data_IF_335361702278
#
_entry.id   IF_335361702278
#
_cell.length_a   1.000
_cell.length_b   1.000
_cell.length_c   1.000
_cell.angle_alpha   90.00
_cell.angle_beta   90.00
_cell.angle_gamma   90.00
#
_symmetry.space_group_name_H-M   'P 1'
#
loop_
_entity.id
_entity.type
_entity.pdbx_description
1 polymer ?
#
# COMPACT_ATOMS: atom_id res chain seq x y z
N UNK A 1 14.98 15.78 -21.57
CA UNK A 1 14.37 16.20 -20.17
C UNK A 1 14.20 15.08 -19.59
N UNK A 2 14.34 14.94 -18.13
CA UNK A 2 13.32 14.86 -17.35
C UNK A 2 12.13 15.51 -16.93
N UNK A 3 10.96 15.54 -16.88
CA UNK A 3 9.85 15.99 -16.43
C UNK A 3 9.77 16.71 -15.41
N UNK A 4 9.33 18.22 -15.12
CA UNK A 4 9.33 18.60 -13.39
C UNK A 4 8.28 17.83 -12.73
N UNK A 5 8.91 16.99 -11.85
CA UNK A 5 7.62 16.90 -10.92
C UNK A 5 8.14 14.98 -10.83
N UNK A 6 9.36 14.50 -11.14
CA UNK A 6 9.39 13.45 -11.35
C UNK A 6 10.94 13.15 -10.69
N UNK A 7 10.29 13.61 -9.34
CA UNK A 7 11.33 13.51 -8.14
C UNK A 7 11.00 11.56 -7.28
N UNK A 8 12.34 10.91 -7.24
CA UNK A 8 12.35 9.40 -6.38
C UNK A 8 10.93 10.00 -5.52
N UNK A 9 10.19 9.21 -5.53
CA UNK A 9 9.09 9.27 -4.28
C UNK A 9 9.47 8.60 -3.05
N UNK A 10 10.51 7.82 -3.31
CA UNK A 10 11.09 7.29 -1.83
C UNK A 10 11.68 8.25 -0.85
N UNK A 11 12.23 9.19 -0.67
CA UNK A 11 12.20 9.81 0.44
C UNK A 11 11.37 10.59 1.00
N UNK A 12 9.85 10.69 0.53
CA UNK A 12 8.64 11.36 0.73
C UNK A 12 8.24 10.23 1.27
N UNK A 13 8.09 8.46 0.53
CA UNK A 13 7.51 7.59 1.32
C UNK A 13 8.05 7.20 2.56
N UNK A 14 9.23 7.38 2.75
CA UNK A 14 10.56 6.90 4.34
C UNK A 14 9.71 8.08 4.82
N UNK A 15 9.48 9.46 4.83
CA UNK A 15 9.19 10.62 5.83
C UNK A 15 7.91 10.09 5.97
N UNK A 16 6.54 9.89 5.03
CA UNK A 16 5.79 9.41 5.10
C UNK A 16 5.63 8.50 6.35
N UNK A 17 6.41 7.47 6.31
CA UNK A 17 5.97 6.30 7.17
C UNK A 17 6.84 6.27 8.37
N UNK A 18 7.96 7.08 8.29
CA UNK A 18 8.29 7.33 9.66
C UNK A 18 7.12 8.05 10.55
N UNK A 19 6.69 9.10 10.27
CA UNK A 19 5.62 9.92 10.91
C UNK A 19 4.15 9.29 10.98
N UNK A 20 3.84 8.24 10.16
CA UNK A 20 2.40 7.80 10.32
C UNK A 20 2.78 6.37 10.08
N UNK A 21 2.61 5.34 10.81
CA UNK A 21 2.48 3.87 10.35
C UNK A 21 1.15 3.06 10.71
N UNK A 22 0.10 4.42 10.77
CA UNK A 22 -1.14 4.14 10.45
C UNK A 22 -2.16 4.08 9.45
N UNK A 23 -1.01 4.85 7.80
CA UNK A 23 -1.70 4.70 6.77
C UNK A 23 -1.07 3.41 5.91
N UNK A 24 -2.40 3.11 5.36
CA UNK A 24 -2.19 2.28 4.16
C UNK A 24 -1.48 2.72 2.78
N UNK A 25 -0.51 2.42 2.24
CA UNK A 25 0.09 3.12 1.35
C UNK A 25 0.31 2.33 0.25
N UNK A 26 -0.12 2.49 -0.84
CA UNK A 26 0.02 1.37 -2.02
C UNK A 26 0.98 2.75 -3.12
N UNK A 27 1.32 2.05 -3.90
CA UNK A 27 2.85 2.53 -4.71
C UNK A 27 2.33 2.03 -6.08
N UNK A 28 2.42 3.01 -7.17
CA UNK A 28 2.73 2.81 -8.37
C UNK A 28 3.64 2.58 -9.22
N UNK A 29 4.17 1.60 -9.68
CA UNK A 29 6.26 1.85 -10.42
C UNK A 29 5.89 1.33 -11.66
N UNK A 30 7.37 1.53 -12.30
CA UNK A 30 7.47 1.47 -13.50
C UNK A 30 7.90 -0.28 -13.69
N UNK A 31 8.79 -0.26 -12.74
CA UNK A 31 9.57 -1.72 -12.16
C UNK A 31 8.87 -1.51 -10.76
N UNK A 32 7.88 -2.93 -10.22
CA UNK A 32 7.50 -2.83 -8.90
C UNK A 32 8.63 -3.86 -8.41
N UNK A 33 9.01 -4.86 -9.01
CA UNK A 33 9.67 -5.74 -8.10
C UNK A 33 11.40 -4.73 -7.91
N UNK A 34 11.80 -3.99 -8.77
CA UNK A 34 12.67 -3.20 -8.40
C UNK A 34 12.51 -2.80 -7.26
N UNK A 35 11.17 -1.96 -6.81
CA UNK A 35 11.27 -1.08 -5.75
C UNK A 35 10.72 -1.94 -4.63
N UNK A 36 10.48 -3.14 -4.92
CA UNK A 36 10.34 -4.40 -3.43
C UNK A 36 11.75 -4.99 -3.20
N UNK A 37 12.81 -4.77 -4.38
CA UNK A 37 13.53 -4.79 -4.35
C UNK A 37 14.84 -3.81 -3.32
N UNK A 38 14.42 -2.88 -3.24
CA UNK A 38 14.84 -1.60 -2.39
C UNK A 38 15.12 -1.86 -1.06
N UNK A 39 16.24 -1.86 -0.97
CA UNK A 39 16.79 -1.74 1.06
C UNK A 39 16.05 -0.64 1.23
N UNK A 40 16.12 0.61 0.76
CA UNK A 40 15.56 1.71 1.83
C UNK A 40 13.65 1.74 1.53
N UNK A 41 13.32 1.02 1.50
CA UNK A 41 11.82 0.96 1.31
C UNK A 41 10.90 0.60 2.70
N UNK A 42 10.29 1.13 3.18
CA UNK A 42 9.56 0.82 4.01
C UNK A 42 9.09 -0.39 4.54
N UNK A 43 9.45 -1.24 5.23
CA UNK A 43 8.99 -2.57 5.70
C UNK A 43 7.54 -2.69 6.03
N UNK A 44 6.75 -1.70 6.12
CA UNK A 44 5.48 -1.96 6.01
C UNK A 44 4.20 -1.36 4.69
N UNK A 45 5.21 -1.39 3.65
CA UNK A 45 4.93 -1.16 2.05
C UNK A 45 5.29 -2.49 1.56
N UNK A 46 3.73 -3.11 1.68
CA UNK A 46 3.52 -4.75 1.03
C UNK A 46 3.06 -3.94 -0.72
N UNK A 47 2.28 -2.81 -0.95
CA UNK A 47 1.19 -2.85 -1.45
C UNK A 47 1.96 -2.32 -3.02
N UNK A 48 2.99 -2.94 -3.82
CA UNK A 48 3.66 -2.12 -5.19
C UNK A 48 3.42 -2.90 -5.99
N UNK A 49 2.81 -2.10 -7.31
CA UNK A 49 2.03 -2.44 -7.83
C UNK A 49 2.31 -1.52 -9.68
N UNK A 50 2.55 -2.67 -10.79
CA UNK A 50 3.18 -1.77 -12.13
C UNK A 50 2.08 -0.42 -12.09
N UNK A 51 2.23 0.37 -12.84
CA UNK A 51 1.88 2.18 -13.48
C UNK A 51 0.70 1.05 -14.55
N UNK A 52 0.70 0.01 -15.28
CA UNK A 52 -0.01 -0.73 -16.31
C UNK A 52 -1.25 -1.54 -15.57
N UNK A 53 -1.23 -1.33 -14.46
CA UNK A 53 -2.44 -1.54 -14.08
C UNK A 53 -4.02 -1.22 -14.39
N UNK A 54 -4.44 -2.46 -14.30
CA UNK A 54 -6.11 -2.52 -14.99
C UNK A 54 -7.43 -1.09 -14.05
N UNK A 55 -7.29 -0.36 -14.33
CA UNK A 55 -8.26 0.68 -13.84
C UNK A 55 -8.99 0.37 -12.62
N UNK A 56 -10.07 -0.72 -13.28
CA UNK A 56 -10.98 -1.20 -13.01
C UNK A 56 -11.06 -2.23 -11.17
N UNK A 57 -9.84 -2.92 -11.79
CA UNK A 57 -8.72 -3.68 -10.95
C UNK A 57 -8.43 -2.93 -9.34
N UNK A 58 -7.76 -1.48 -10.01
CA UNK A 58 -7.44 -0.63 -9.01
C UNK A 58 -8.33 0.26 -8.14
N UNK A 59 -9.45 0.18 -8.82
CA UNK A 59 -10.48 0.75 -7.84
C UNK A 59 -11.17 -0.33 -7.35
N UNK A 60 -11.14 -1.42 -7.38
CA UNK A 60 -11.54 -2.32 -6.65
C UNK A 60 -11.13 -2.61 -5.16
N UNK A 61 -9.53 -2.92 -5.47
CA UNK A 61 -8.46 -2.47 -4.28
C UNK A 61 -8.80 -1.81 -3.79
N UNK A 62 -8.94 -0.31 -3.71
CA UNK A 62 -8.82 1.10 -3.06
C UNK A 62 -9.96 1.27 -2.56
N UNK A 63 -11.48 0.49 -3.53
CA UNK A 63 -12.67 0.36 -2.36
C UNK A 63 -12.51 -0.64 -0.88
N UNK A 64 -11.82 -2.14 -1.44
CA UNK A 64 -12.13 -2.53 0.00
C UNK A 64 -10.85 -1.91 0.43
N UNK A 65 -9.69 -1.39 1.02
CA UNK A 65 -9.21 -0.87 1.89
C UNK A 65 -9.75 0.46 2.47
N UNK A 66 -10.78 0.88 1.48
CA UNK A 66 -11.72 1.74 2.88
C UNK A 66 -12.44 1.23 3.44
N UNK A 67 -13.45 0.58 2.81
CA UNK A 67 -13.92 -0.67 3.95
C UNK A 67 -13.49 -1.29 4.92
N UNK A 68 -12.24 -1.29 5.09
CA UNK A 68 -11.50 -2.49 5.43
C UNK A 68 -11.50 -2.44 6.66
N UNK A 69 -10.85 -0.83 7.16
CA UNK A 69 -10.96 0.17 8.18
C UNK A 69 -12.50 -0.09 9.10
N UNK A 70 -13.48 -0.25 8.48
CA UNK A 70 -14.47 -0.11 9.35
C UNK A 70 -14.84 -1.62 10.09
N UNK A 71 -13.91 -2.87 9.75
CA UNK A 71 -14.30 -4.02 10.79
C UNK A 71 -13.87 -3.73 11.97
N UNK A 72 -13.54 -2.97 12.80
CA UNK A 72 -13.29 -3.69 13.84
C UNK A 72 -14.43 -4.24 14.63
N UNK A 73 -15.17 -5.40 14.46
CA UNK A 73 -15.75 -6.24 14.75
C UNK A 73 -15.18 -7.64 14.75
N UNK A 74 -14.62 -8.49 16.07
CA UNK A 74 -13.86 -9.73 15.80
C UNK A 74 -15.34 -10.47 15.91
N UNK A 75 -15.39 -11.10 15.17
CA UNK A 75 -16.76 -12.50 15.12
C UNK A 75 -16.65 -12.90 16.93
N UNK A 76 -17.66 -13.04 17.30
CA UNK A 76 -17.74 -13.85 18.84
C UNK A 76 -17.06 -15.34 18.15
N UNK A 77 -16.03 -15.40 19.69
CA UNK A 77 -15.45 -16.87 19.97
C UNK A 77 -16.23 -18.35 19.51
N UNK A 78 -16.37 -18.72 18.74
CA UNK A 78 -17.61 -20.12 18.48
C UNK A 78 -16.92 -20.96 19.93
N UNK A 79 -17.59 -20.85 20.34
CA UNK A 79 -17.27 -21.65 21.87
C UNK A 79 -18.28 -22.64 21.68
N UNK A 80 -17.52 -24.00 20.92
CA UNK A 80 -18.00 -25.10 21.03
C UNK A 80 -17.31 -26.10 22.01
N UNK A 81 -18.58 -25.57 22.88
CA UNK A 81 -18.46 -26.69 24.41
C UNK A 81 -19.65 -27.85 24.04
N UNK A 82 -19.25 -28.86 22.70
CA UNK A 82 -19.67 -30.16 23.92
C UNK A 82 -19.21 -31.37 23.60
#
# INVERSE_FOLDING_TARGET
>A
MPTVGQADGMPLLRRICCLRRDLLILVLAQQPLRVLQDRALPAQIGHVYAKTVNPSWLCHVVSQALHGESSGVTPPAQDAGR
#
